data_IF_442479030913
#
_entry.id   IF_442479030913
#
_cell.length_a   1.000
_cell.length_b   1.000
_cell.length_c   1.000
_cell.angle_alpha   90.00
_cell.angle_beta   90.00
_cell.angle_gamma   90.00
#
_symmetry.space_group_name_H-M   'P 1'
#
loop_
_entity.id
_entity.type
_entity.pdbx_description
1 polymer ?
#
# COMPACT_ATOMS: atom_id res chain seq x y z
N UNK A 1 1.71 -3.99 -19.12
CA UNK A 1 2.50 -3.63 -18.08
C UNK A 1 2.88 -4.18 -17.08
N UNK A 2 3.72 -4.57 -16.17
CA UNK A 2 3.79 -5.82 -14.84
C UNK A 2 4.30 -5.04 -13.61
N UNK A 3 3.94 -5.69 -12.59
CA UNK A 3 4.49 -5.06 -11.42
C UNK A 3 5.81 -4.49 -11.26
N UNK A 4 6.63 -5.49 -12.07
CA UNK A 4 8.50 -5.43 -11.79
C UNK A 4 8.65 -3.92 -12.44
N UNK A 5 7.89 -3.27 -13.69
CA UNK A 5 7.91 -1.90 -13.91
C UNK A 5 8.13 -0.66 -13.16
N UNK A 6 7.40 -1.01 -11.79
CA UNK A 6 7.41 -0.18 -10.99
C UNK A 6 9.04 0.34 -9.88
N UNK A 7 9.52 -0.89 -10.30
CA UNK A 7 11.10 -1.11 -9.53
C UNK A 7 11.32 -1.31 -7.76
N UNK A 8 9.73 -1.66 -7.33
CA UNK A 8 9.43 -2.26 -5.88
C UNK A 8 10.65 -2.93 -5.42
N UNK A 9 10.79 -2.73 -4.30
CA UNK A 9 12.05 -3.87 -3.61
C UNK A 9 11.49 -5.31 -3.49
N UNK A 10 12.54 -6.01 -3.31
CA UNK A 10 11.80 -7.54 -3.91
C UNK A 10 11.24 -8.15 -2.34
N UNK A 11 11.64 -7.56 -1.44
CA UNK A 11 10.56 -7.79 -0.23
C UNK A 11 9.25 -7.18 -0.24
N UNK A 12 9.10 -6.43 -1.14
CA UNK A 12 7.60 -5.89 -1.46
C UNK A 12 6.80 -6.95 -2.63
N UNK A 13 7.58 -6.77 -3.36
CA UNK A 13 7.26 -7.51 -5.10
C UNK A 13 6.81 -9.18 -4.15
N UNK A 14 7.86 -10.26 -2.93
CA UNK A 14 7.33 -10.91 -2.57
C UNK A 14 5.83 -11.40 -2.15
N UNK A 15 5.45 -9.63 -1.33
CA UNK A 15 3.86 -9.88 -0.92
C UNK A 15 3.49 -9.67 -2.30
N UNK A 16 3.34 -9.05 -3.18
CA UNK A 16 2.55 -8.67 -4.51
C UNK A 16 2.66 -10.26 -5.08
N UNK A 17 3.17 -10.86 -4.79
CA UNK A 17 3.32 -12.27 -5.67
C UNK A 17 2.90 -12.82 -4.32
N UNK A 18 2.55 -13.40 -3.36
CA UNK A 18 1.92 -14.33 -2.10
C UNK A 18 0.42 -14.00 -2.40
N UNK A 19 -0.13 -12.47 -2.98
CA UNK A 19 -1.24 -12.12 -2.70
C UNK A 19 -1.82 -12.27 -4.09
N UNK A 20 -0.94 -12.90 -5.28
CA UNK A 20 -2.08 -13.40 -6.04
C UNK A 20 -2.37 -12.25 -7.35
N UNK A 21 -1.10 -11.27 -7.22
CA UNK A 21 -1.54 -9.84 -7.82
C UNK A 21 -0.36 -10.11 -9.40
N UNK A 22 -0.79 -10.32 -10.18
CA UNK A 22 0.10 -10.63 -11.60
C UNK A 22 0.49 -9.23 -12.95
N UNK A 23 -0.96 -8.70 -12.89
CA UNK A 23 -0.95 -7.50 -13.78
C UNK A 23 -1.91 -6.27 -12.62
N UNK A 24 -0.70 -5.46 -13.00
CA UNK A 24 -1.37 -3.90 -11.97
C UNK A 24 -2.44 -3.21 -12.76
N UNK A 25 -3.91 -3.02 -12.44
CA UNK A 25 -5.21 -2.27 -12.71
C UNK A 25 -5.10 -1.03 -13.22
N UNK A 26 -5.81 -0.34 -13.53
CA UNK A 26 -5.47 1.07 -14.09
C UNK A 26 -5.24 2.33 -13.07
N UNK A 27 -5.88 1.67 -12.41
CA UNK A 27 -5.59 2.67 -11.02
C UNK A 27 -4.27 2.59 -10.57
N UNK A 28 -3.83 1.40 -10.30
CA UNK A 28 -2.57 1.26 -9.47
C UNK A 28 -0.97 1.23 -10.75
N UNK A 29 -1.46 1.35 -11.84
CA UNK A 29 -1.07 1.84 -13.09
C UNK A 29 -0.08 3.37 -13.19
N UNK A 30 -1.51 4.76 -13.04
CA UNK A 30 -1.42 5.72 -12.86
C UNK A 30 -0.67 6.22 -11.62
N UNK A 31 -1.41 5.57 -10.60
CA UNK A 31 -1.12 6.16 -8.99
C UNK A 31 0.50 5.56 -8.71
N UNK A 32 0.96 4.53 -8.75
CA UNK A 32 1.97 4.31 -8.13
C UNK A 32 3.21 4.88 -8.42
N UNK A 33 2.97 4.73 -9.88
CA UNK A 33 5.00 6.15 -10.49
C UNK A 33 4.50 7.22 -9.66
N UNK A 34 3.43 7.83 -9.31
CA UNK A 34 3.55 9.44 -8.96
C UNK A 34 3.69 9.10 -7.59
N UNK A 35 3.07 8.54 -6.89
CA UNK A 35 3.41 8.45 -5.49
C UNK A 35 5.18 8.08 -4.64
N UNK A 36 5.44 7.37 -5.68
CA UNK A 36 6.79 6.55 -5.53
C UNK A 36 7.72 8.22 -5.73
N UNK A 37 7.33 8.96 -6.78
CA UNK A 37 8.56 10.22 -7.53
C UNK A 37 7.69 11.60 -5.92
N UNK A 38 6.98 10.81 -5.08
CA UNK A 38 6.67 11.99 -3.86
C UNK A 38 5.44 13.04 -4.18
N UNK A 39 4.67 12.67 -5.06
CA UNK A 39 3.54 13.73 -5.83
C UNK A 39 2.52 13.25 -4.90
N UNK A 40 1.76 13.98 -4.41
CA UNK A 40 0.62 14.58 -3.92
C UNK A 40 -0.45 14.10 -5.61
N UNK A 41 -1.79 12.87 -4.81
CA UNK A 41 -2.78 12.96 -5.95
C UNK A 41 -3.89 12.70 -5.36
N UNK A 42 -4.66 12.59 -6.02
CA UNK A 42 -6.49 12.44 -5.79
C UNK A 42 -6.47 11.20 -6.93
N UNK A 43 -7.04 10.22 -6.27
CA UNK A 43 -7.45 8.92 -7.29
C UNK A 43 -8.84 9.03 -7.14
N UNK A 44 -9.33 8.81 -8.09
CA UNK A 44 -10.52 8.17 -7.70
C UNK A 44 -11.29 7.02 -8.84
N UNK A 45 -11.91 6.15 -7.93
CA UNK A 45 -12.11 4.54 -8.77
C UNK A 45 -12.89 3.95 -7.89
N UNK A 46 -13.51 2.69 -8.87
CA UNK A 46 -14.56 1.99 -8.22
C UNK A 46 -13.82 0.95 -7.34
N UNK A 47 -14.80 0.87 -6.26
CA UNK A 47 -14.97 -0.64 -5.10
C UNK A 47 -14.01 -1.49 -6.37
N UNK A 48 -13.30 -2.47 -5.96
CA UNK A 48 -12.63 -3.92 -6.63
C UNK A 48 -11.85 -3.19 -7.78
N UNK A 49 -11.40 -1.91 -7.82
CA UNK A 49 -10.55 -1.72 -8.78
C UNK A 49 -9.15 -2.19 -8.37
N UNK A 50 -8.56 -2.67 -7.45
CA UNK A 50 -7.45 -2.42 -6.61
C UNK A 50 -7.01 -1.18 -6.01
N UNK A 51 -7.76 0.08 -5.98
CA UNK A 51 -7.49 1.18 -5.42
C UNK A 51 -6.33 0.96 -4.14
N UNK A 52 -6.91 0.19 -2.96
CA UNK A 52 -6.42 0.17 -1.55
C UNK A 52 -4.08 -0.29 -1.99
N UNK A 53 -4.41 -1.28 -2.62
CA UNK A 53 -3.02 -1.69 -3.14
C UNK A 53 -2.71 -0.33 -3.94
N UNK A 54 -2.95 0.68 -4.62
CA UNK A 54 -2.47 1.65 -5.49
C UNK A 54 -1.45 2.51 -4.37
N UNK A 55 -2.60 2.85 -3.10
CA UNK A 55 -1.62 3.35 -2.16
C UNK A 55 -0.99 2.33 -1.47
N UNK A 56 -1.24 1.49 -1.23
CA UNK A 56 -0.23 0.60 0.19
C UNK A 56 1.05 0.11 -0.09
N UNK A 57 1.02 0.12 -1.81
CA UNK A 57 2.69 -0.65 -1.94
C UNK A 57 3.83 0.51 -2.38
N UNK A 58 3.42 1.72 -2.62
CA UNK A 58 4.23 3.07 -2.85
C UNK A 58 4.39 3.57 -1.26
N UNK A 59 3.46 3.50 -0.50
CA UNK A 59 3.71 3.97 1.07
C UNK A 59 4.47 2.76 1.35
N UNK A 60 4.58 1.63 1.39
CA UNK A 60 5.57 0.63 1.94
C UNK A 60 7.09 0.74 1.56
N UNK A 61 7.17 1.07 -0.33
CA UNK A 61 8.44 1.19 -0.67
C UNK A 61 8.92 2.45 -0.24
N UNK A 62 8.52 3.50 0.02
CA UNK A 62 9.39 4.48 0.82
C UNK A 62 8.94 4.63 1.95
N UNK A 63 8.60 3.69 3.08
CA UNK A 63 8.70 3.44 4.46
C UNK A 63 10.14 2.69 4.48
N UNK A 64 10.97 1.92 3.44
CA UNK A 64 11.55 1.23 3.63
C UNK A 64 13.08 1.40 3.62
N UNK A 65 13.24 2.78 3.39
CA UNK A 65 14.21 3.86 3.93
C UNK A 65 13.49 4.71 4.70
N UNK A 66 15.01 5.09 5.44
CA UNK A 66 15.15 5.96 6.65
C UNK A 66 14.26 5.44 8.39
N UNK A 67 14.12 5.55 9.23
CA UNK A 67 14.00 5.27 10.87
C UNK A 67 13.35 4.41 11.01
N UNK A 68 13.14 3.34 11.66
CA UNK A 68 12.19 2.18 11.91
C UNK A 68 12.09 2.86 14.02
N UNK A 69 10.59 2.44 14.01
CA UNK A 69 10.07 2.48 15.66
C UNK A 69 9.87 3.58 15.60
N UNK A 70 9.07 4.80 14.42
CA UNK A 70 8.94 5.71 14.62
C UNK A 70 7.18 5.77 13.65
N UNK A 71 6.27 6.48 14.05
CA UNK A 71 4.71 6.59 13.13
C UNK A 71 5.06 7.49 12.06
N UNK A 72 5.06 7.06 10.48
CA UNK A 72 6.04 7.66 9.64
C UNK A 72 4.93 7.83 8.79
N UNK A 73 3.65 7.37 8.90
CA UNK A 73 2.44 6.83 7.64
C UNK A 73 0.95 6.75 8.62
N UNK A 74 -0.42 7.90 8.48
CA UNK A 74 -0.93 7.74 8.72
C UNK A 74 -2.22 7.67 7.58
N UNK A 75 -2.99 6.83 7.52
CA UNK A 75 -4.28 6.55 6.85
C UNK A 75 -5.28 6.70 7.59
N UNK A 76 -6.29 7.65 7.01
CA UNK A 76 -7.61 8.14 7.50
C UNK A 76 -8.63 7.20 6.82
N UNK A 77 -9.39 6.35 7.72
CA UNK A 77 -10.71 5.62 6.68
C UNK A 77 -11.95 6.56 7.73
N UNK A 78 -13.18 6.20 6.85
CA UNK A 78 -14.37 6.52 7.06
C UNK A 78 -15.01 5.55 8.25
N UNK A 79 -14.53 4.55 7.99
CA UNK A 79 -15.31 3.32 9.04
C UNK A 79 -14.59 2.85 10.03
N UNK A 80 -14.56 1.88 10.87
CA UNK A 80 -14.15 0.78 11.04
C UNK A 80 -12.91 -0.22 10.59
N UNK A 81 -14.48 -0.41 9.79
CA UNK A 81 -14.23 -2.05 8.33
C UNK A 81 -13.21 -1.44 7.72
N UNK A 82 -13.50 -0.24 7.07
CA UNK A 82 -12.14 0.01 6.10
C UNK A 82 -10.80 -0.05 6.69
N UNK A 83 -10.77 0.64 7.87
CA UNK A 83 -9.41 0.72 8.62
C UNK A 83 -8.81 -0.76 8.79
N UNK A 84 -9.68 -1.49 9.47
CA UNK A 84 -9.16 -2.78 9.59
C UNK A 84 -8.84 -3.45 8.37
N UNK A 85 -9.39 -3.28 7.04
CA UNK A 85 -9.27 -3.72 5.67
C UNK A 85 -7.82 -3.64 5.42
N UNK A 86 -8.03 -1.50 5.51
CA UNK A 86 -6.19 -1.04 5.16
C UNK A 86 -5.36 -1.69 5.87
N UNK A 87 -5.08 -2.14 7.04
CA UNK A 87 -4.30 -2.49 8.19
C UNK A 87 -4.17 -3.75 7.76
N UNK A 88 -4.91 -5.33 7.01
CA UNK A 88 -4.60 -5.98 6.57
C UNK A 88 -3.40 -5.94 4.94
N UNK A 89 -3.89 -4.84 4.60
CA UNK A 89 -3.54 -4.73 3.16
C UNK A 89 -2.06 -4.65 3.48
N UNK A 90 -1.60 -3.66 4.48
CA UNK A 90 -0.21 -3.19 4.90
C UNK A 90 0.13 -4.58 5.27
N UNK A 91 -0.03 -5.40 6.23
CA UNK A 91 0.27 -6.58 6.80
C UNK A 91 0.88 -7.19 5.36
N UNK A 92 -0.19 -7.66 4.74
CA UNK A 92 -0.20 -8.58 4.32
C UNK A 92 1.04 -8.28 2.47
N UNK A 93 1.12 -6.79 2.64
CA UNK A 93 1.76 -6.74 0.94
C UNK A 93 3.37 -6.65 1.71
N UNK A 94 3.38 -5.83 2.78
CA UNK A 94 4.62 -5.89 3.70
C UNK A 94 5.10 -6.87 4.61
N UNK A 95 4.53 -8.09 4.56
CA UNK A 95 4.85 -8.80 5.61
C UNK A 95 6.39 -9.50 4.90
N UNK A 96 6.99 -9.47 4.21
CA UNK A 96 8.68 -9.46 3.84
C UNK A 96 9.68 -8.29 4.54
N UNK A 97 9.06 -7.23 4.66
CA UNK A 97 9.52 -6.03 4.80
C UNK A 97 9.97 -5.94 6.28
N UNK A 98 9.00 -6.38 7.08
CA UNK A 98 9.36 -6.29 8.88
C UNK A 98 8.84 -4.69 9.44
N UNK A 99 8.11 -3.86 8.32
CA UNK A 99 7.28 -3.18 8.75
C UNK A 99 6.03 -3.53 9.44
N UNK A 100 5.93 -2.56 10.67
CA UNK A 100 4.55 -2.78 11.42
C UNK A 100 3.48 -1.47 10.80
N UNK A 101 1.97 -1.91 10.92
CA UNK A 101 0.87 -1.44 10.95
C UNK A 101 -0.05 -2.08 12.54
N UNK A 102 -0.83 -0.68 12.55
CA UNK A 102 -1.91 -1.24 13.72
C UNK A 102 -2.84 0.06 13.02
N UNK A 103 -4.55 -1.00 13.57
CA UNK A 103 -5.20 0.11 13.07
C UNK A 103 -6.00 0.18 14.57
N UNK A 104 -6.23 1.68 14.61
CA UNK A 104 -6.91 2.65 15.83
C UNK A 104 -8.08 3.38 15.40
N UNK A 105 -9.17 2.95 16.42
CA UNK A 105 -10.69 3.48 15.91
C UNK A 105 -10.99 2.93 17.14
N UNK A 106 -12.34 4.14 17.13
CA UNK A 106 -12.44 4.45 18.36
C UNK A 106 -14.21 3.47 18.79
N UNK A 107 -15.28 3.90 19.70
CA UNK A 107 -16.21 3.35 19.97
C UNK A 107 -15.87 1.71 20.42
N UNK A 108 -15.02 1.42 21.10
CA UNK A 108 -15.15 -0.35 21.92
C UNK A 108 -15.27 0.08 22.49
#
# INVERSE_FOLDING_TARGET
MAFETFNLDPTIMAGVKAAGYETPTPIQAQAIPLVLQGRDIIGLAQTGTGKTAAFVLPILQRLLTGRRGRIRALVISPTRELAAQTCEFFVDLGRQTRLESVAIYGGV
#
